data_IF_298384897171
#
_entry.id   IF_298384897171
#
_cell.length_a   1.000
_cell.length_b   1.000
_cell.length_c   1.000
_cell.angle_alpha   90.00
_cell.angle_beta   90.00
_cell.angle_gamma   90.00
#
_symmetry.space_group_name_H-M   'P 1'
#
loop_
_entity.id
_entity.type
_entity.pdbx_description
1 polymer ?
#
# COMPACT_ATOMS: atom_id res chain seq x y z
N UNK A 1 -7.81 -13.27 21.54
CA UNK A 1 -8.13 -11.55 21.49
C UNK A 1 -7.41 -11.60 20.36
N UNK A 2 -6.30 -12.27 19.91
CA UNK A 2 -5.43 -11.99 18.72
C UNK A 2 -6.42 -11.73 17.23
N UNK A 3 -7.28 -12.69 16.99
CA UNK A 3 -8.25 -12.96 15.87
C UNK A 3 -9.16 -11.96 15.68
N UNK A 4 -9.67 -11.16 16.55
CA UNK A 4 -10.41 -10.27 16.65
C UNK A 4 -10.00 -8.96 16.61
N UNK A 5 -9.01 -8.79 16.84
CA UNK A 5 -8.17 -7.85 16.25
C UNK A 5 -7.58 -7.66 14.68
N UNK A 6 -6.94 -8.63 14.56
CA UNK A 6 -6.57 -9.19 13.20
C UNK A 6 -8.27 -8.59 11.90
N UNK A 7 -9.65 -8.79 13.09
CA UNK A 7 -10.24 -8.55 11.70
C UNK A 7 -10.81 -7.21 11.79
N UNK A 8 -10.84 -6.47 12.97
CA UNK A 8 -10.96 -5.06 13.67
C UNK A 8 -10.02 -4.29 12.37
N UNK A 9 -8.50 -4.64 11.96
CA UNK A 9 -7.52 -4.28 11.61
C UNK A 9 -8.31 -4.18 10.02
N UNK A 10 -8.23 -5.49 9.52
CA UNK A 10 -8.77 -5.43 8.47
C UNK A 10 -10.04 -4.85 8.28
N UNK A 11 -11.21 -4.85 8.62
CA UNK A 11 -12.16 -3.75 8.77
C UNK A 11 -11.50 -2.29 8.16
N UNK A 12 -10.68 -1.76 9.47
CA UNK A 12 -10.16 -0.49 9.14
C UNK A 12 -9.24 -0.24 8.07
N UNK A 13 -8.71 -1.22 7.38
CA UNK A 13 -7.66 -0.71 6.52
C UNK A 13 -8.34 -1.09 5.14
N UNK A 14 -9.27 -1.93 5.26
CA UNK A 14 -10.29 -1.43 3.79
C UNK A 14 -11.22 -0.13 3.57
N UNK A 15 -12.19 0.06 4.78
CA UNK A 15 -12.67 1.32 5.23
C UNK A 15 -11.48 2.87 4.82
N UNK A 16 -10.06 2.64 5.54
CA UNK A 16 -9.14 3.82 5.41
C UNK A 16 -8.48 3.88 3.86
N UNK A 17 -8.66 2.81 2.86
CA UNK A 17 -8.18 2.75 1.83
C UNK A 17 -9.78 3.61 0.84
N UNK A 18 -10.54 3.28 0.89
CA UNK A 18 -11.59 3.34 0.13
C UNK A 18 -11.67 5.28 0.54
N UNK A 19 -11.80 5.70 1.75
CA UNK A 19 -12.17 6.46 2.37
C UNK A 19 -10.59 7.84 1.57
N UNK A 20 -9.77 6.83 1.78
CA UNK A 20 -8.48 7.80 1.12
C UNK A 20 -8.57 7.69 -0.38
N UNK A 21 -9.52 6.95 -1.05
CA UNK A 21 -9.55 6.96 -2.49
C UNK A 21 -10.73 7.99 -2.74
N UNK A 22 -11.61 8.31 -1.61
CA UNK A 22 -12.79 9.14 -2.19
C UNK A 22 -12.21 10.72 -1.72
N UNK A 23 -11.27 10.59 -0.83
CA UNK A 23 -10.97 11.78 -0.37
C UNK A 23 -9.81 12.64 -1.59
N UNK A 24 -8.91 12.05 -2.07
CA UNK A 24 -8.95 11.99 -3.57
C UNK A 24 -9.49 12.58 -4.82
N UNK A 25 -10.22 11.63 -5.06
CA UNK A 25 -11.00 11.94 -6.46
C UNK A 25 -12.65 12.59 -6.41
N UNK A 26 -12.65 13.11 -5.00
CA UNK A 26 -13.79 13.96 -5.25
C UNK A 26 -13.61 15.42 -4.70
N UNK A 27 -12.80 16.20 -4.62
CA UNK A 27 -12.34 17.04 -4.32
C UNK A 27 -11.58 17.93 -5.00
N UNK A 28 -12.02 19.68 -5.67
CA UNK A 28 -10.65 20.22 -6.47
C UNK A 28 -9.81 20.62 -6.20
N UNK A 29 -8.98 20.05 -5.26
CA UNK A 29 -8.22 20.29 -4.61
C UNK A 29 -7.11 19.39 -4.99
N UNK A 30 -5.84 19.58 -5.30
CA UNK A 30 -4.78 18.59 -5.70
C UNK A 30 -4.22 17.30 -4.46
N UNK A 31 -4.18 16.60 -5.41
CA UNK A 31 -3.27 15.45 -4.73
C UNK A 31 -2.44 15.15 -4.04
N UNK A 32 -1.46 16.03 -4.02
CA UNK A 32 -0.18 16.39 -3.33
C UNK A 32 -0.66 17.52 -2.21
N UNK A 33 -2.07 18.67 -2.04
CA UNK A 33 -2.74 19.15 -0.93
C UNK A 33 -2.96 18.12 0.13
N UNK A 34 -3.21 17.58 -0.60
CA UNK A 34 -4.07 16.41 0.35
C UNK A 34 -3.16 15.21 0.97
N UNK A 35 -2.01 15.12 0.23
CA UNK A 35 -0.80 14.18 0.89
C UNK A 35 -0.02 15.13 1.88
N UNK A 36 -0.28 16.16 1.71
CA UNK A 36 0.57 17.07 2.80
C UNK A 36 -0.31 16.87 4.42
N UNK A 37 -1.15 17.59 3.70
CA UNK A 37 -2.54 17.23 4.85
C UNK A 37 -2.21 16.49 6.16
N UNK A 38 -2.39 15.21 5.34
CA UNK A 38 -1.82 13.58 5.37
C UNK A 38 -0.49 13.32 6.53
N UNK A 39 0.14 14.10 5.72
CA UNK A 39 1.75 13.77 6.09
C UNK A 39 1.74 15.00 6.98
N UNK A 40 0.96 15.87 7.64
CA UNK A 40 1.38 17.02 9.14
C UNK A 40 0.57 16.02 10.13
N UNK A 41 -0.69 15.05 9.97
CA UNK A 41 -1.30 14.48 10.56
C UNK A 41 -0.46 13.34 11.03
N UNK A 42 0.02 12.46 10.29
CA UNK A 42 1.16 11.64 10.38
C UNK A 42 1.95 11.76 11.27
N UNK A 43 2.51 13.00 11.19
CA UNK A 43 4.14 13.60 11.68
C UNK A 43 3.29 13.90 13.19
N UNK A 44 2.43 14.24 13.09
CA UNK A 44 1.89 14.50 14.77
C UNK A 44 1.82 13.18 15.58
N UNK A 45 0.97 12.88 14.90
CA UNK A 45 0.48 11.07 15.67
C UNK A 45 2.32 10.10 15.51
N UNK A 46 3.05 10.34 14.93
CA UNK A 46 3.77 9.85 14.93
C UNK A 46 4.63 10.09 16.32
N UNK A 47 5.18 11.33 16.14
CA UNK A 47 5.80 12.16 17.61
C UNK A 47 4.91 11.85 19.05
N UNK A 48 3.45 11.91 18.94
CA UNK A 48 2.91 11.27 20.26
C UNK A 48 2.91 9.84 20.40
N UNK A 49 3.47 9.08 19.26
CA UNK A 49 3.58 7.86 19.73
C UNK A 49 5.47 7.73 20.58
N UNK A 50 5.97 8.51 19.51
CA UNK A 50 7.59 8.70 20.10
C UNK A 50 6.98 8.76 22.25
N UNK A 51 6.67 9.97 22.14
CA UNK A 51 6.28 10.68 23.43
C UNK A 51 5.55 9.87 24.72
N UNK A 52 4.98 8.82 23.65
CA UNK A 52 4.13 7.69 24.83
C UNK A 52 4.69 6.73 25.02
N UNK A 53 5.91 6.24 24.18
CA UNK A 53 6.19 4.71 24.10
C UNK A 53 7.53 4.88 24.61
N UNK A 54 8.49 5.66 23.82
CA UNK A 54 9.92 6.06 23.91
C UNK A 54 10.41 7.17 24.47
N UNK A 55 9.71 7.90 25.38
CA UNK A 55 10.11 9.80 25.79
C UNK A 55 11.73 9.60 26.51
N UNK A 56 11.83 8.79 27.37
CA UNK A 56 13.15 8.27 28.38
C UNK A 56 14.22 7.98 27.29
N UNK A 57 14.06 7.24 26.25
CA UNK A 57 15.10 6.59 25.16
C UNK A 57 15.62 7.79 24.61
N UNK A 58 14.89 8.79 24.19
CA UNK A 58 14.88 9.67 23.05
C UNK A 58 15.70 11.17 23.88
N UNK A 59 15.31 10.99 25.48
CA UNK A 59 16.05 12.00 26.49
C UNK A 59 17.21 11.67 26.52
N UNK A 60 17.60 10.74 26.80
CA UNK A 60 18.91 10.30 27.65
C UNK A 60 20.18 10.28 26.00
N UNK A 61 19.37 9.67 24.92
CA UNK A 61 20.38 9.25 23.87
C UNK A 61 19.97 10.34 22.47
N UNK A 62 19.37 11.01 22.32
CA UNK A 62 18.66 11.85 21.24
C UNK A 62 17.80 11.02 20.38
N UNK A 63 16.85 12.00 19.79
CA UNK A 63 16.01 10.96 18.25
C UNK A 63 16.66 10.46 17.16
N UNK A 64 17.65 11.21 16.96
CA UNK A 64 18.55 10.25 15.87
C UNK A 64 19.32 9.29 16.03
N UNK A 65 19.76 8.27 17.41
CA UNK A 65 20.54 7.43 17.61
C UNK A 65 19.97 6.15 17.33
N UNK A 66 21.33 5.39 16.63
CA UNK A 66 21.26 4.06 15.85
C UNK A 66 20.87 4.61 14.64
N UNK A 67 20.45 5.46 14.03
CA UNK A 67 20.17 6.41 12.10
C UNK A 67 21.44 5.64 11.66
N UNK A 68 21.44 4.52 11.08
CA UNK A 68 22.92 3.98 9.84
C UNK A 68 22.38 4.76 8.76
N UNK A 69 23.28 4.22 7.55
CA UNK A 69 22.75 4.49 6.24
C UNK A 69 22.08 3.86 5.66
N UNK A 70 21.44 2.60 5.89
CA UNK A 70 20.62 1.49 5.80
C UNK A 70 18.75 2.10 6.35
N UNK A 71 18.73 2.89 7.30
CA UNK A 71 17.69 3.65 7.75
C UNK A 71 17.91 4.73 7.16
N UNK A 72 18.33 5.60 6.63
CA UNK A 72 17.52 6.45 5.70
C UNK A 72 17.15 5.74 4.69
N UNK A 73 17.88 5.15 3.54
CA UNK A 73 17.24 4.54 2.41
C UNK A 73 16.08 3.74 2.87
N UNK A 74 15.99 3.56 4.02
CA UNK A 74 14.65 2.63 4.24
C UNK A 74 13.60 4.13 4.59
N UNK A 75 13.94 5.08 5.24
CA UNK A 75 13.19 6.12 5.08
C UNK A 75 12.63 6.72 3.74
N UNK A 76 13.83 7.11 2.71
CA UNK A 76 13.58 7.62 1.34
C UNK A 76 12.53 6.24 0.57
N UNK A 77 13.09 5.16 1.13
CA UNK A 77 11.96 4.20 0.28
C UNK A 77 10.44 4.20 0.35
N UNK A 78 10.48 4.35 1.81
CA UNK A 78 9.03 4.31 2.66
C UNK A 78 8.30 5.65 2.28
N UNK A 79 9.39 6.82 2.22
CA UNK A 79 8.75 7.85 1.78
C UNK A 79 7.82 7.84 0.61
N UNK A 80 9.23 7.54 -0.73
CA UNK A 80 8.51 7.58 -1.90
C UNK A 80 7.73 6.64 -1.53
N UNK A 81 7.88 5.36 -1.81
CA UNK A 81 6.85 4.64 -1.68
C UNK A 81 5.52 5.12 -1.54
N UNK A 82 5.36 5.68 -0.05
CA UNK A 82 4.19 6.11 -0.13
C UNK A 82 3.46 7.41 -0.72
N UNK A 83 4.27 8.35 -1.74
CA UNK A 83 3.58 9.06 -2.73
C UNK A 83 3.41 8.43 -3.89
N UNK A 84 4.06 7.38 -4.40
CA UNK A 84 3.57 6.15 -5.50
C UNK A 84 2.34 5.85 -5.07
N UNK A 85 1.99 5.53 -4.10
CA UNK A 85 0.81 4.97 -3.50
C UNK A 85 -0.35 5.87 -3.52
N UNK A 86 -0.04 7.11 -3.05
CA UNK A 86 -0.90 8.24 -3.25
C UNK A 86 -1.32 7.78 -5.10
N UNK A 87 -0.36 8.36 -5.52
CA UNK A 87 -0.55 8.32 -7.70
C UNK A 87 -0.98 7.42 -7.56
N UNK A 88 -1.08 6.28 -7.38
CA UNK A 88 -1.49 4.81 -8.08
C UNK A 88 -3.07 4.62 -7.29
N UNK A 89 -3.36 5.23 -6.33
CA UNK A 89 -4.49 5.18 -5.82
C UNK A 89 -5.52 6.66 -6.80
N UNK A 90 -4.92 7.70 -6.84
CA UNK A 90 -5.63 8.57 -7.92
C UNK A 90 -5.84 8.58 -9.39
N UNK A 91 -4.74 7.48 -9.86
CA UNK A 91 -4.87 7.11 -11.17
C UNK A 91 -5.26 6.00 -11.93
N UNK A 92 -5.46 5.55 -10.31
CA UNK A 92 -6.36 3.53 -10.51
C UNK A 92 -7.00 3.47 -9.66
N UNK A 93 -7.59 2.18 -8.85
CA UNK A 93 -8.29 2.07 -7.89
C UNK A 93 -7.48 1.25 -6.59
N UNK A 94 -8.76 1.92 -5.24
CA UNK A 94 -7.94 1.28 -4.19
C UNK A 94 -7.75 -0.76 -4.54
N UNK A 95 -8.50 -1.46 -5.41
CA UNK A 95 -8.90 -2.02 -5.26
C UNK A 95 -7.81 -2.97 -6.60
N UNK A 96 -7.22 -2.33 -7.33
CA UNK A 96 -6.11 -2.66 -8.70
C UNK A 96 -5.05 -2.50 -7.21
N UNK A 97 -4.95 -1.48 -6.52
CA UNK A 97 -3.41 -1.55 -5.93
C UNK A 97 -3.38 -2.54 -4.59
N UNK A 98 -4.41 -3.03 -4.45
CA UNK A 98 -4.80 -4.36 -3.73
C UNK A 98 -4.17 -5.94 -4.42
N UNK A 99 -4.32 -6.11 -5.80
CA UNK A 99 -3.80 -6.98 -6.48
C UNK A 99 -2.87 -6.51 -7.05
N UNK A 100 -2.17 -5.26 -7.27
CA UNK A 100 -1.09 -5.39 -7.30
C UNK A 100 -0.09 -5.71 -6.24
N UNK A 101 -0.24 -5.26 -4.84
CA UNK A 101 0.57 -5.57 -3.73
C UNK A 101 0.27 -7.35 -3.52
N UNK A 102 -0.28 -7.85 -3.82
CA UNK A 102 -0.37 -9.84 -3.44
C UNK A 102 0.41 -9.85 -5.18
N UNK A 103 0.70 -9.67 -6.10
CA UNK A 103 1.27 -10.03 -7.19
C UNK A 103 2.66 -10.01 -6.93
N UNK A 104 3.17 -8.71 -6.41
CA UNK A 104 4.70 -8.11 -5.81
C UNK A 104 5.12 -9.08 -4.49
N UNK A 105 4.01 -9.47 -3.78
CA UNK A 105 4.35 -10.58 -2.64
C UNK A 105 4.82 -12.01 -3.38
N UNK A 106 4.32 -12.39 -4.04
CA UNK A 106 4.33 -13.46 -5.11
C UNK A 106 5.54 -13.62 -5.87
N UNK A 107 6.00 -12.51 -6.63
CA UNK A 107 7.28 -12.43 -7.26
C UNK A 107 8.36 -12.26 -6.54
N UNK A 108 7.94 -12.00 -5.28
CA UNK A 108 9.04 -11.44 -4.17
C UNK A 108 9.26 -12.71 -3.87
N UNK A 109 8.49 -14.02 -3.40
CA UNK A 109 8.89 -15.18 -2.99
C UNK A 109 9.28 -16.21 -4.00
N UNK A 110 8.66 -15.71 -5.27
CA UNK A 110 9.72 -16.59 -6.14
C UNK A 110 10.85 -16.03 -6.28
N UNK A 111 11.68 -14.53 -6.43
CA UNK A 111 12.74 -14.25 -6.25
C UNK A 111 13.57 -15.06 -5.18
N UNK A 112 12.65 -14.95 -4.05
CA UNK A 112 13.53 -15.00 -2.50
C UNK A 112 13.64 -17.04 -2.69
N UNK A 113 13.14 -17.58 -3.89
CA UNK A 113 13.16 -18.84 -3.62
C UNK A 113 14.07 -19.04 -4.56
N UNK A 114 14.65 -18.46 -5.36
CA UNK A 114 15.40 -18.82 -6.78
C UNK A 114 16.42 -18.33 -6.36
N UNK A 115 16.88 -16.97 -5.88
CA UNK A 115 18.34 -16.11 -5.48
C UNK A 115 18.74 -16.20 -4.31
N UNK A 116 17.95 -15.98 -3.27
CA UNK A 116 18.22 -16.75 -1.99
C UNK A 116 18.27 -17.65 -1.54
N UNK A 117 17.86 -18.64 -2.04
CA UNK A 117 17.63 -20.31 -1.41
C UNK A 117 16.78 -19.95 0.00
N UNK A 118 15.66 -19.39 0.51
CA UNK A 118 15.73 -18.87 2.01
C UNK A 118 14.27 -19.51 1.73
N UNK A 119 13.27 -19.84 0.70
CA UNK A 119 11.70 -20.18 0.75
C UNK A 119 11.79 -21.31 -0.12
N UNK A 120 11.63 -22.85 0.92
CA UNK A 120 11.06 -23.45 0.05
C UNK A 120 9.06 -23.65 0.19
N UNK A 121 8.66 -23.58 -1.80
CA UNK A 121 7.42 -23.09 -1.36
C UNK A 121 6.91 -24.57 -1.12
N UNK A 122 5.97 -24.28 -0.08
CA UNK A 122 4.72 -25.55 -0.09
C UNK A 122 3.63 -25.85 -1.05
N UNK A 123 3.07 -27.06 -0.74
CA UNK A 123 1.41 -27.19 -1.44
C UNK A 123 0.84 -26.11 -1.50
N UNK A 124 0.17 -25.73 -0.70
CA UNK A 124 -0.75 -24.45 -0.42
C UNK A 124 0.03 -23.29 -0.46
N UNK A 125 1.20 -23.02 -1.18
CA UNK A 125 2.05 -21.23 -1.47
C UNK A 125 1.31 -21.67 -2.80
N UNK A 126 1.62 -23.18 -3.48
CA UNK A 126 1.28 -22.96 -5.30
C UNK A 126 -0.31 -22.68 -5.32
N UNK A 127 -1.14 -23.54 -5.00
CA UNK A 127 -2.78 -23.30 -5.01
C UNK A 127 -3.19 -21.95 -4.55
N UNK A 128 -2.63 -21.31 -3.28
CA UNK A 128 -3.08 -19.88 -3.38
C UNK A 128 -2.66 -18.79 -4.37
N UNK A 129 -1.15 -19.22 -4.75
CA UNK A 129 -0.23 -18.40 -6.12
C UNK A 129 -1.26 -18.50 -7.20
N UNK A 130 -1.49 -19.65 -7.60
CA UNK A 130 -2.61 -19.73 -8.84
C UNK A 130 -3.56 -19.28 -8.92
N UNK A 131 -4.43 -19.47 -7.49
CA UNK A 131 -5.80 -19.05 -7.43
C UNK A 131 -5.59 -17.21 -7.78
N UNK A 132 -4.54 -16.34 -6.70
CA UNK A 132 -4.17 -15.20 -6.92
C UNK A 132 -4.26 -14.79 -8.28
N UNK A 133 -3.03 -15.61 -9.31
CA UNK A 133 -2.94 -15.36 -10.70
C UNK A 133 -4.62 -15.54 -11.68
N UNK A 134 -5.36 -16.13 -11.32
CA UNK A 134 -6.61 -16.46 -11.66
C UNK A 134 -7.63 -15.21 -11.56
N UNK A 135 -7.73 -14.78 -10.28
CA UNK A 135 -8.12 -13.71 -10.23
C UNK A 135 -7.78 -12.59 -10.62
N UNK A 136 -6.53 -12.12 -10.67
CA UNK A 136 -6.01 -11.22 -11.33
C UNK A 136 -6.01 -11.08 -12.93
N UNK A 137 -6.02 -12.02 -13.36
CA UNK A 137 -6.65 -12.33 -15.25
C UNK A 137 -7.81 -12.18 -15.18
N UNK A 138 -8.63 -12.68 -14.13
CA UNK A 138 -10.09 -12.58 -14.92
C UNK A 138 -10.58 -10.52 -14.35
N UNK A 139 -10.35 -9.90 -13.53
CA UNK A 139 -10.20 -8.70 -12.90
C UNK A 139 -9.91 -7.95 -14.12
N UNK A 140 -8.77 -8.30 -14.53
CA UNK A 140 -8.05 -7.78 -16.10
C UNK A 140 -8.89 -7.52 -16.42
N UNK A 141 -9.37 -8.98 -16.94
CA UNK A 141 -10.06 -9.13 -18.53
C UNK A 141 -11.38 -7.86 -18.64
N UNK A 142 -12.33 -8.21 -17.23
CA UNK A 142 -13.28 -7.24 -17.21
C UNK A 142 -12.86 -5.68 -17.23
N UNK A 143 -12.03 -5.38 -16.84
CA UNK A 143 -11.71 -3.76 -17.22
C UNK A 143 -11.58 -3.94 -18.89
N UNK A 144 -11.27 -4.87 -19.53
CA UNK A 144 -10.78 -4.42 -20.90
C UNK A 144 -12.42 -4.65 -21.28
N UNK A 145 -13.15 -5.77 -21.26
CA UNK A 145 -14.46 -5.33 -21.69
C UNK A 145 -15.64 -4.26 -21.65
N UNK A 146 -15.37 -3.84 -20.58
CA UNK A 146 -16.17 -2.22 -19.90
C UNK A 146 -15.50 -1.29 -20.08
N UNK A 147 -13.96 -1.01 -21.29
CA UNK A 147 -14.11 -0.13 -22.23
C UNK A 147 -14.79 -0.10 -23.45
N UNK A 148 -15.84 0.85 -23.87
CA UNK A 148 -16.79 0.30 -25.15
C UNK A 148 -15.83 0.99 -26.05
N UNK A 149 -16.27 -0.02 -27.12
CA UNK A 149 -15.10 0.25 -28.44
C UNK A 149 -15.40 1.92 -28.74
N UNK A 150 -14.52 2.61 -28.84
CA UNK A 150 -14.38 4.43 -28.78
C UNK A 150 -14.84 4.68 -30.35
N UNK A 151 -16.24 4.17 -31.00
CA UNK A 151 -16.64 4.68 -31.67
C UNK A 151 -18.52 4.87 -31.82
N UNK A 152 -19.24 5.25 -30.70
CA UNK A 152 -20.83 5.75 -31.06
C UNK A 152 -20.64 6.94 -30.40
N UNK A 153 -19.89 8.03 -30.44
CA UNK A 153 -20.44 9.12 -30.49
C UNK A 153 -21.10 9.64 -31.76
N UNK A 154 -22.59 10.08 -31.43
CA UNK A 154 -23.51 10.60 -32.79
C UNK A 154 -22.88 11.94 -32.50
N UNK A 155 -22.19 12.77 -34.00
CA UNK A 155 -21.95 14.02 -34.20
C UNK A 155 -23.03 15.00 -33.95
N UNK A 156 -23.75 15.67 -33.25
CA UNK A 156 -24.08 16.61 -33.00
C UNK A 156 -23.83 17.45 -32.26
#
# INVERSE_FOLDING_TARGET
MGFCAVLVSAVTSGFAGVYFEQILKTGPTSVWVRNIQLAIFGTIFGLLIVICFDYKAVLDKGFFQGYTTLVWIVIFLQATGGLIIAVVIKYADNIIKGFATSLSILFSSVISYFVLHDFTPTLFFYIGTMCVLTATFLYGWEKLKVTPSANDQPRV
#
